data_IF_488991539937
#
_entry.id   IF_488991539937
#
_cell.length_a   1.000
_cell.length_b   1.000
_cell.length_c   1.000
_cell.angle_alpha   90.00
_cell.angle_beta   90.00
_cell.angle_gamma   90.00
#
_symmetry.space_group_name_H-M   'P 1'
#
loop_
_entity.id
_entity.type
_entity.pdbx_description
1 polymer ?
#
# COMPACT_ATOMS: atom_id res chain seq x y z
N UNK A 1 -23.00 1.87 -19.17
CA UNK A 1 -22.78 0.70 -19.04
C UNK A 1 -21.23 0.45 -18.47
N UNK A 2 -20.51 1.23 -19.46
CA UNK A 2 -18.93 1.10 -18.68
C UNK A 2 -18.34 1.67 -17.78
N UNK A 3 -19.48 2.34 -17.40
CA UNK A 3 -18.65 2.84 -15.95
C UNK A 3 -19.22 2.17 -14.98
N UNK A 4 -20.29 1.31 -15.40
CA UNK A 4 -20.78 0.69 -14.15
C UNK A 4 -20.01 -1.08 -13.91
N UNK A 5 -19.09 -1.12 -14.86
CA UNK A 5 -18.32 -2.66 -15.13
C UNK A 5 -16.94 -2.22 -14.54
N UNK A 6 -16.22 -0.84 -14.29
CA UNK A 6 -15.54 -0.07 -13.84
C UNK A 6 -15.50 -0.33 -12.30
N UNK A 7 -17.27 0.14 -11.62
CA UNK A 7 -17.07 0.03 -10.66
C UNK A 7 -17.70 -1.15 -9.84
N UNK A 8 -17.58 -2.26 -10.69
CA UNK A 8 -17.92 -3.25 -10.01
C UNK A 8 -16.49 -4.25 -9.76
N UNK A 9 -15.86 -3.61 -10.58
CA UNK A 9 -14.88 -4.25 -10.77
C UNK A 9 -13.54 -3.89 -9.53
N UNK A 10 -13.77 -2.55 -9.44
CA UNK A 10 -13.58 -1.90 -7.98
C UNK A 10 -14.44 -2.27 -6.42
N UNK A 11 -15.23 -2.93 -6.53
CA UNK A 11 -15.96 -3.52 -5.77
C UNK A 11 -15.78 -4.71 -5.50
N UNK A 12 -15.38 -5.42 -6.61
CA UNK A 12 -14.56 -6.99 -6.38
C UNK A 12 -12.98 -6.78 -5.76
N UNK A 13 -12.53 -5.64 -5.68
CA UNK A 13 -10.64 -5.61 -5.27
C UNK A 13 -11.08 -5.87 -3.64
N UNK A 14 -12.26 -5.51 -3.11
CA UNK A 14 -12.29 -5.26 -1.46
C UNK A 14 -11.56 -4.06 -0.97
N UNK A 15 -11.51 -3.98 0.26
CA UNK A 15 -10.85 -2.98 0.77
C UNK A 15 -9.38 -2.83 0.76
N UNK A 16 -8.65 -1.73 -0.01
CA UNK A 16 -7.61 -1.51 0.04
C UNK A 16 -6.98 -0.90 1.24
N UNK A 17 -5.56 -1.12 1.39
CA UNK A 17 -4.80 -0.61 2.88
C UNK A 17 -4.85 1.29 2.76
N UNK A 18 -5.20 1.29 1.71
CA UNK A 18 -5.45 3.00 1.14
C UNK A 18 -6.56 3.66 1.94
N UNK A 19 -7.67 2.92 2.51
CA UNK A 19 -8.65 3.05 3.22
C UNK A 19 -8.77 3.41 4.50
N UNK A 20 -7.14 2.79 5.09
CA UNK A 20 -6.85 3.32 6.74
C UNK A 20 -6.47 4.81 6.24
N UNK A 21 -6.84 5.76 7.17
CA UNK A 21 -6.27 7.28 7.60
C UNK A 21 -4.88 7.28 7.62
N UNK A 22 -4.57 8.23 7.04
CA UNK A 22 -3.04 8.37 6.63
C UNK A 22 -1.79 7.40 6.53
N UNK A 23 -2.92 6.56 5.73
CA UNK A 23 -2.08 5.70 4.80
C UNK A 23 -1.13 5.77 3.36
N UNK A 24 -1.66 6.82 3.13
CA UNK A 24 -1.66 7.63 1.54
C UNK A 24 -0.22 8.02 1.81
N UNK A 25 -0.01 9.25 2.62
CA UNK A 25 0.83 9.88 3.28
C UNK A 25 2.33 8.79 2.94
N UNK A 26 2.08 8.21 4.30
CA UNK A 26 2.76 6.82 4.80
C UNK A 26 3.57 6.25 3.74
N UNK A 27 2.88 5.40 2.59
CA UNK A 27 3.10 4.69 1.48
C UNK A 27 3.98 6.13 0.85
N UNK A 28 3.57 6.99 0.31
CA UNK A 28 4.11 8.26 -0.39
C UNK A 28 5.85 8.54 -0.05
N UNK A 29 5.39 8.39 1.29
CA UNK A 29 6.92 8.79 2.02
C UNK A 29 7.87 7.51 1.73
N UNK A 30 7.21 6.54 2.16
CA UNK A 30 7.89 5.17 1.77
C UNK A 30 8.68 5.16 0.39
N UNK A 31 7.98 5.21 -1.07
CA UNK A 31 8.02 5.18 -2.08
C UNK A 31 9.02 6.99 -2.34
N UNK A 32 9.02 7.20 -1.90
CA UNK A 32 10.22 8.14 -1.65
C UNK A 32 11.38 8.13 -1.48
N UNK A 33 11.69 7.32 -0.60
CA UNK A 33 12.84 6.88 -0.04
C UNK A 33 13.42 5.79 -0.44
N UNK A 34 12.49 4.55 -1.62
CA UNK A 34 13.26 3.87 -2.45
C UNK A 34 13.77 4.86 -3.94
N UNK A 35 12.70 5.41 -4.22
CA UNK A 35 13.08 6.79 -5.57
C UNK A 35 14.56 7.29 -4.76
N UNK A 36 14.70 7.89 -4.04
CA UNK A 36 16.39 7.90 -3.48
C UNK A 36 17.37 7.45 -3.48
N UNK A 37 17.12 5.92 -3.08
CA UNK A 37 18.27 5.15 -3.09
C UNK A 37 18.16 4.89 -4.66
N UNK A 38 17.32 4.75 -5.69
CA UNK A 38 17.46 4.24 -6.95
C UNK A 38 18.35 5.43 -7.64
N UNK A 39 17.68 6.79 -7.38
CA UNK A 39 18.68 7.72 -7.84
C UNK A 39 20.16 7.72 -7.76
N UNK A 40 20.38 7.45 -6.72
CA UNK A 40 21.91 7.04 -5.96
C UNK A 40 22.51 5.77 -7.11
N UNK A 41 21.69 5.37 -7.22
CA UNK A 41 22.08 3.85 -7.96
C UNK A 41 22.92 2.89 -6.58
N UNK A 42 21.91 3.08 -5.47
CA UNK A 42 21.99 1.99 -4.11
C UNK A 42 21.28 1.01 -4.20
N UNK A 43 21.58 0.00 -4.83
CA UNK A 43 20.90 -1.02 -5.08
C UNK A 43 20.21 -2.20 -3.87
N UNK A 44 21.12 -2.23 -2.93
CA UNK A 44 20.91 -2.61 -1.33
C UNK A 44 20.26 -2.01 -0.48
N UNK A 45 19.47 -0.58 -0.45
CA UNK A 45 19.45 0.49 -0.13
C UNK A 45 17.93 0.52 -0.76
N UNK A 46 17.81 0.57 -1.80
CA UNK A 46 16.21 0.06 -3.00
C UNK A 46 16.07 -1.00 -2.08
N UNK A 47 16.08 -2.17 -2.21
CA UNK A 47 15.27 -3.62 -1.73
C UNK A 47 15.69 -3.87 -0.28
N UNK A 48 15.98 -2.95 0.23
CA UNK A 48 15.72 -2.63 1.71
C UNK A 48 14.57 -1.69 2.15
N UNK A 49 14.76 -0.66 1.37
CA UNK A 49 13.17 0.51 1.27
C UNK A 49 12.21 -0.37 1.12
N UNK A 50 12.17 -1.09 0.05
CA UNK A 50 10.96 -1.76 -0.73
C UNK A 50 10.60 -3.23 0.44
N UNK A 51 11.41 -3.66 0.70
CA UNK A 51 11.01 -4.85 1.94
C UNK A 51 10.27 -4.05 3.05
N UNK A 52 10.64 -3.02 3.53
CA UNK A 52 9.97 -2.03 4.42
C UNK A 52 8.21 -1.94 4.04
N UNK A 53 8.48 -0.95 2.77
CA UNK A 53 6.90 -1.24 2.23
C UNK A 53 5.82 -2.09 2.03
N UNK A 54 6.50 -3.36 1.75
CA UNK A 54 5.99 -4.45 1.46
C UNK A 54 5.23 -5.07 3.01
N UNK A 55 6.17 -5.23 3.76
CA UNK A 55 6.15 -5.59 5.19
C UNK A 55 5.39 -4.38 5.86
N UNK A 56 5.05 -3.35 5.88
CA UNK A 56 4.01 -2.00 6.61
C UNK A 56 3.20 -2.30 6.07
N UNK A 57 2.62 -3.03 4.25
CA UNK A 57 1.18 -2.60 3.78
C UNK A 57 0.57 -3.99 4.29
N UNK A 58 1.53 -4.93 4.57
CA UNK A 58 0.87 -6.26 5.32
C UNK A 58 0.38 -6.13 6.40
N UNK A 59 1.30 -5.77 7.33
CA UNK A 59 0.56 -5.35 8.21
C UNK A 59 -0.61 -4.29 8.57
N UNK A 60 -0.76 -3.61 7.73
CA UNK A 60 -2.16 -2.43 7.39
C UNK A 60 -3.12 -3.57 7.27
N UNK A 61 -2.89 -4.25 6.26
CA UNK A 61 -3.61 -5.13 5.75
C UNK A 61 -4.26 -5.66 6.91
N UNK A 62 -3.31 -6.58 7.97
CA UNK A 62 -3.97 -7.71 8.70
C UNK A 62 -4.73 -7.00 10.08
N UNK A 63 -4.31 -5.41 10.35
CA UNK A 63 -5.14 -4.85 10.77
C UNK A 63 -6.42 -4.35 11.03
N UNK A 64 -6.74 -4.13 9.59
CA UNK A 64 -8.19 -4.24 8.99
C UNK A 64 -8.83 -5.23 8.68
N UNK A 65 -8.05 -6.15 8.83
CA UNK A 65 -9.04 -7.42 8.32
C UNK A 65 -9.16 -8.20 10.10
N UNK A 66 -8.08 -7.49 11.15
CA UNK A 66 -8.41 -7.67 12.90
C UNK A 66 -9.90 -6.80 13.32
N UNK A 67 -9.93 -5.44 12.43
CA UNK A 67 -11.26 -4.47 12.79
C UNK A 67 -12.32 -5.21 12.15
N UNK A 68 -12.33 -5.53 10.92
CA UNK A 68 -13.45 -5.80 10.24
C UNK A 68 -14.38 -7.38 10.63
N UNK A 69 -13.24 -8.48 11.47
CA UNK A 69 -13.66 -9.95 12.13
C UNK A 69 -14.54 -9.26 13.76
N UNK A 70 -14.24 -8.11 13.94
CA UNK A 70 -14.49 -7.64 15.22
C UNK A 70 -16.26 -7.13 15.46
N UNK A 71 -16.60 -6.45 14.26
CA UNK A 71 -18.09 -5.84 13.63
C UNK A 71 -18.76 -7.18 13.01
#
# INVERSE_FOLDING_TARGET
KSLQVLHDALALLGPTTLMRAGRREEAQAEHQRILAAIEKRDCTSAEQEMRVHVRHGVEVRQAMRAIAVRD
#
